data_IF_144109295678
#
_entry.id   IF_144109295678
#
_cell.length_a   1.000
_cell.length_b   1.000
_cell.length_c   1.000
_cell.angle_alpha   90.00
_cell.angle_beta   90.00
_cell.angle_gamma   90.00
#
_symmetry.space_group_name_H-M   'P 1'
#
loop_
_entity.id
_entity.type
_entity.pdbx_description
1 polymer ?
#
# COMPACT_ATOMS: atom_id res chain seq x y z
N UNK A 1 2.42 -12.33 -7.64
CA UNK A 1 2.69 -11.48 -9.11
C UNK A 1 3.55 -10.49 -9.69
N UNK A 2 4.47 -10.83 -10.79
CA UNK A 2 5.72 -10.44 -10.87
C UNK A 2 5.80 -8.77 -10.93
N UNK A 3 4.39 -8.21 -11.67
CA UNK A 3 4.18 -7.20 -11.69
C UNK A 3 4.40 -5.91 -10.01
N UNK A 4 3.43 -6.37 -9.78
CA UNK A 4 3.31 -6.14 -8.29
C UNK A 4 4.59 -6.06 -7.33
N UNK A 5 5.13 -6.89 -7.46
CA UNK A 5 6.85 -7.12 -6.98
C UNK A 5 7.30 -6.10 -7.55
N UNK A 6 7.35 -6.37 -8.51
CA UNK A 6 8.65 -5.20 -9.64
C UNK A 6 7.76 -3.80 -8.55
N UNK A 7 6.24 -3.05 -8.89
CA UNK A 7 5.76 -2.19 -8.60
C UNK A 7 6.86 -1.86 -6.49
N UNK A 8 6.14 -2.80 -5.72
CA UNK A 8 6.43 -2.96 -4.19
C UNK A 8 8.18 -2.57 -3.99
N UNK A 9 9.21 -3.30 -4.93
CA UNK A 9 10.36 -3.50 -5.04
C UNK A 9 11.03 -1.53 -5.06
N UNK A 10 10.06 -1.30 -6.30
CA UNK A 10 10.80 0.11 -6.65
C UNK A 10 10.22 1.29 -5.88
N UNK A 11 9.19 0.85 -5.15
CA UNK A 11 8.43 1.71 -4.43
C UNK A 11 8.95 1.95 -2.70
N UNK A 12 9.57 0.68 -2.31
CA UNK A 12 9.96 0.24 -0.80
C UNK A 12 11.33 -0.20 -0.53
N UNK A 13 12.22 -1.07 -2.25
CA UNK A 13 13.06 -1.59 -2.00
C UNK A 13 12.40 -3.38 -1.40
N UNK A 14 10.89 -3.39 -1.05
CA UNK A 14 10.77 -4.32 -0.61
C UNK A 14 9.93 -5.43 -1.17
N UNK A 15 9.99 -6.90 -1.49
CA UNK A 15 9.27 -7.65 -2.55
C UNK A 15 8.04 -8.30 -1.80
N UNK A 16 7.99 -8.05 -0.27
CA UNK A 16 6.79 -9.27 0.48
C UNK A 16 5.80 -7.82 0.43
N UNK A 17 4.55 -8.30 1.35
CA UNK A 17 3.55 -7.37 1.43
C UNK A 17 3.95 -6.22 2.88
N UNK A 18 4.59 -7.06 3.87
CA UNK A 18 5.54 -6.34 4.52
C UNK A 18 6.65 -6.55 4.92
N UNK A 19 7.59 -5.86 4.95
CA UNK A 19 8.78 -5.22 5.40
C UNK A 19 9.12 -4.36 6.74
N UNK A 20 9.91 -4.95 7.55
CA UNK A 20 10.41 -4.04 8.34
C UNK A 20 12.31 -3.45 8.00
N UNK A 21 12.27 -2.57 8.22
CA UNK A 21 13.78 -1.77 7.72
C UNK A 21 14.51 -1.39 9.51
N UNK A 22 15.44 -1.99 9.17
CA UNK A 22 16.04 -2.13 10.59
C UNK A 22 17.59 -0.78 10.47
N UNK A 23 17.67 0.04 10.69
CA UNK A 23 18.67 1.01 10.70
C UNK A 23 19.68 1.28 11.50
N UNK A 24 20.65 1.35 11.36
CA UNK A 24 21.74 1.44 12.96
C UNK A 24 23.45 1.87 12.28
N UNK A 25 23.97 2.00 13.03
CA UNK A 25 25.93 1.53 12.59
C UNK A 25 26.43 0.95 12.11
N UNK A 26 26.27 0.08 13.52
CA UNK A 26 27.18 -1.72 12.97
C UNK A 26 26.01 -2.33 12.31
N UNK A 27 26.59 -3.52 11.10
CA UNK A 27 26.20 -4.60 10.54
C UNK A 27 25.59 -5.70 11.23
N UNK A 28 26.70 -5.77 12.23
CA UNK A 28 26.71 -6.96 13.23
C UNK A 28 25.19 -6.76 14.13
N UNK A 29 24.88 -5.93 14.52
CA UNK A 29 24.26 -5.57 15.42
C UNK A 29 22.66 -5.46 14.62
N UNK A 30 22.38 -5.19 13.65
CA UNK A 30 21.21 -4.99 12.40
C UNK A 30 21.05 -6.80 11.95
N UNK A 31 21.99 -7.19 11.89
CA UNK A 31 21.79 -9.13 11.91
C UNK A 31 21.25 -9.50 13.07
N UNK A 32 21.88 -9.52 14.23
CA UNK A 32 20.97 -9.60 15.31
C UNK A 32 19.91 -9.38 15.77
N UNK A 33 19.45 -8.24 15.66
CA UNK A 33 18.09 -7.43 15.42
C UNK A 33 17.25 -8.12 14.16
N UNK A 34 17.90 -8.26 13.34
CA UNK A 34 16.87 -8.81 12.27
C UNK A 34 17.03 -10.97 12.90
N UNK A 35 17.50 -11.22 13.58
CA UNK A 35 17.73 -12.95 14.06
C UNK A 35 16.76 -12.92 14.73
N UNK A 36 16.49 -11.87 15.71
CA UNK A 36 15.80 -11.62 17.06
C UNK A 36 14.05 -11.77 16.91
N UNK A 37 13.88 -10.54 15.36
CA UNK A 37 12.94 -10.19 14.53
C UNK A 37 11.91 -11.77 14.03
N UNK A 38 12.92 -12.10 13.30
CA UNK A 38 12.26 -13.56 12.68
C UNK A 38 12.15 -14.42 13.79
N UNK A 39 12.93 -14.83 15.12
CA UNK A 39 11.94 -15.19 16.12
C UNK A 39 11.01 -15.09 16.75
N UNK A 40 10.84 -13.50 16.78
CA UNK A 40 9.74 -12.49 17.71
C UNK A 40 8.59 -12.87 17.00
N UNK A 41 8.32 -12.93 15.45
CA UNK A 41 7.38 -12.55 14.54
C UNK A 41 6.82 -14.03 13.89
N UNK A 42 8.17 -14.79 13.61
CA UNK A 42 7.36 -16.37 13.49
C UNK A 42 6.10 -16.84 14.24
N UNK A 43 5.81 -16.79 15.83
CA UNK A 43 4.63 -17.18 15.99
C UNK A 43 3.30 -16.44 16.15
N UNK A 44 3.46 -14.80 15.35
CA UNK A 44 2.21 -14.12 14.81
C UNK A 44 1.76 -15.03 14.08
N UNK A 45 0.15 -14.69 14.56
CA UNK A 45 -0.86 -15.16 13.97
C UNK A 45 -1.43 -14.50 11.83
N UNK A 46 -0.96 -15.71 11.42
CA UNK A 46 -1.17 -15.21 9.99
C UNK A 46 0.27 -14.59 9.44
N UNK A 47 1.09 -15.29 9.70
CA UNK A 47 2.64 -14.65 9.45
C UNK A 47 2.24 -16.70 8.51
N UNK A 48 3.04 -16.04 7.02
CA UNK A 48 3.28 -17.14 6.23
C UNK A 48 4.90 -17.55 6.55
N UNK A 49 5.40 -16.49 6.50
CA UNK A 49 7.08 -16.89 6.74
C UNK A 49 7.65 -15.40 7.06
N UNK A 50 8.96 -15.43 7.66
CA UNK A 50 9.49 -13.88 8.55
C UNK A 50 11.16 -14.79 7.39
N UNK A 51 12.02 -13.49 7.23
CA UNK A 51 13.03 -13.76 6.61
C UNK A 51 14.33 -12.31 6.94
N UNK A 52 15.02 -12.42 7.95
CA UNK A 52 16.02 -11.35 8.01
C UNK A 52 17.29 -11.36 6.66
N UNK A 53 17.61 -10.47 6.16
CA UNK A 53 18.75 -10.42 5.11
C UNK A 53 19.95 -10.32 6.17
N UNK A 54 20.92 -11.29 5.72
CA UNK A 54 22.16 -11.54 5.99
C UNK A 54 23.75 -10.84 6.09
N UNK A 55 23.28 -9.52 6.68
CA UNK A 55 24.12 -8.20 6.47
C UNK A 55 25.56 -8.27 6.39
N UNK A 56 26.19 -9.16 7.33
CA UNK A 56 27.51 -9.45 7.78
C UNK A 56 27.79 -11.28 7.43
N UNK A 57 26.96 -11.80 6.94
CA UNK A 57 27.32 -13.05 6.87
C UNK A 57 27.85 -13.79 4.66
N UNK A 58 28.80 -12.59 4.66
CA UNK A 58 29.82 -12.99 3.83
C UNK A 58 31.39 -13.77 3.95
N UNK A 59 31.97 -14.24 2.86
CA UNK A 59 33.42 -14.92 3.02
C UNK A 59 33.96 -14.26 2.23
N UNK A 60 35.39 -13.78 2.56
CA UNK A 60 36.32 -13.18 2.02
C UNK A 60 37.52 -14.43 2.26
N UNK A 61 38.46 -14.22 0.99
CA UNK A 61 39.64 -14.37 1.45
C UNK A 61 40.51 -13.05 1.44
N UNK A 62 41.02 -12.78 2.70
CA UNK A 62 42.01 -11.81 2.70
C UNK A 62 43.55 -11.95 2.57
N UNK A 63 43.75 -10.72 1.53
CA UNK A 63 45.18 -10.88 1.73
C UNK A 63 45.76 -9.63 2.26
N UNK A 64 46.60 -9.58 3.68
CA UNK A 64 46.83 -8.73 4.21
C UNK A 64 48.18 -8.20 4.37
N UNK A 65 48.40 -7.40 3.74
CA UNK A 65 50.06 -7.28 3.04
C UNK A 65 51.05 -6.57 4.00
N UNK A 66 51.95 -6.95 4.55
CA UNK A 66 52.94 -7.02 5.79
C UNK A 66 53.68 -6.19 5.13
N UNK A 67 53.76 -4.77 5.29
CA UNK A 67 54.81 -3.50 4.53
C UNK A 67 55.86 -3.77 5.34
N UNK A 68 56.52 -4.62 6.14
CA UNK A 68 58.05 -4.63 6.50
C UNK A 68 58.08 -5.37 6.00
N UNK A 69 57.46 -6.75 5.72
CA UNK A 69 58.25 -7.67 5.06
C UNK A 69 58.08 -7.79 3.38
N UNK A 70 57.36 -6.78 2.88
CA UNK A 70 57.31 -6.43 1.61
C UNK A 70 58.32 -5.21 1.17
N UNK A 71 59.06 -4.36 2.18
CA UNK A 71 60.01 -3.29 1.75
C UNK A 71 61.15 -4.42 1.73
N UNK A 72 61.71 -5.46 2.46
CA UNK A 72 62.77 -6.19 2.50
C UNK A 72 63.11 -6.71 0.92
N UNK A 73 61.67 -6.77 0.38
CA UNK A 73 61.88 -7.08 -1.00
C UNK A 73 61.71 -5.77 -2.10
N UNK A 74 62.08 -4.80 -1.84
CA UNK A 74 61.58 -3.55 -2.69
C UNK A 74 60.58 -3.28 -2.94
N UNK A 75 59.20 -4.27 -2.97
CA UNK A 75 57.86 -3.98 -3.16
C UNK A 75 57.16 -3.22 -2.73
N UNK A 76 56.00 -2.60 -3.21
CA UNK A 76 55.33 -1.79 -2.72
C UNK A 76 53.81 -2.54 -2.91
N UNK A 77 52.84 -1.94 -2.24
CA UNK A 77 51.68 -2.45 -1.71
C UNK A 77 50.59 -2.23 -2.69
N UNK A 78 51.28 -1.91 -4.05
CA UNK A 78 50.48 -1.26 -5.31
C UNK A 78 50.71 -2.75 -6.20
N UNK A 79 52.07 -3.30 -6.05
CA UNK A 79 53.16 -3.59 -6.95
C UNK A 79 52.27 -5.36 -6.42
N UNK A 80 51.97 -5.89 -5.23
CA UNK A 80 51.58 -6.96 -4.48
C UNK A 80 49.95 -6.73 -5.20
N UNK A 81 49.45 -5.84 -4.81
CA UNK A 81 47.91 -5.41 -5.45
C UNK A 81 47.73 -5.85 -6.40
N UNK A 82 48.48 -4.98 -7.38
CA UNK A 82 48.59 -5.73 -9.19
C UNK A 82 48.50 -7.09 -9.37
N UNK A 83 49.21 -7.79 -9.34
CA UNK A 83 49.68 -9.24 -9.11
C UNK A 83 48.63 -9.83 -8.58
N UNK A 84 47.97 -9.67 -7.44
CA UNK A 84 46.77 -10.27 -6.30
C UNK A 84 45.51 -10.01 -8.01
N UNK A 85 45.11 -8.46 -8.03
CA UNK A 85 44.03 -8.31 -8.82
C UNK A 85 44.16 -9.29 -10.14
N UNK A 86 44.81 -9.39 -11.03
CA UNK A 86 45.45 -9.60 -12.66
C UNK A 86 46.06 -11.39 -12.21
N UNK A 87 46.89 -11.83 -11.73
CA UNK A 87 47.09 -13.63 -10.98
C UNK A 87 45.77 -14.39 -10.73
N UNK A 88 45.50 -13.27 -9.50
CA UNK A 88 44.75 -14.32 -8.63
C UNK A 88 43.20 -13.72 -9.11
N UNK A 89 42.60 -12.69 -9.43
CA UNK A 89 41.54 -11.86 -9.30
C UNK A 89 41.14 -12.16 -11.48
N UNK A 90 41.84 -12.17 -12.05
CA UNK A 90 41.83 -12.60 -13.81
C UNK A 90 41.11 -11.32 -13.94
N UNK A 91 41.61 -9.60 -13.78
CA UNK A 91 41.69 -8.51 -14.05
C UNK A 91 41.35 -8.21 -15.85
N UNK A 92 40.73 -7.80 -16.72
CA UNK A 92 41.16 -7.30 -18.25
C UNK A 92 41.97 -6.32 -18.10
N UNK A 93 42.75 -6.32 -19.03
CA UNK A 93 44.03 -5.98 -19.08
C UNK A 93 43.79 -5.07 -20.44
N UNK A 94 43.14 -5.41 -21.12
CA UNK A 94 42.93 -5.30 -22.40
C UNK A 94 41.43 -4.97 -23.22
N UNK A 95 41.08 -4.78 -24.48
CA UNK A 95 40.22 -5.38 -25.08
C UNK A 95 40.06 -5.31 -27.03
N UNK A 96 40.18 -6.65 -27.22
CA UNK A 96 40.24 -6.79 -29.02
C UNK A 96 39.12 -5.48 -29.27
N UNK A 97 39.74 -5.37 -30.84
CA UNK A 97 38.01 -4.51 -31.38
C UNK A 97 38.12 -5.23 -32.98
N UNK A 98 36.70 -6.28 -32.87
CA UNK A 98 35.99 -6.90 -33.95
C UNK A 98 35.25 -6.07 -34.37
N UNK A 99 35.37 -5.42 -35.63
CA UNK A 99 34.12 -4.84 -36.00
C UNK A 99 33.67 -3.50 -35.31
N UNK A 100 32.41 -4.09 -34.97
CA UNK A 100 31.39 -3.38 -33.81
C UNK A 100 31.72 -3.93 -32.47
N UNK A 101 32.36 -5.58 -32.15
CA UNK A 101 32.23 -5.88 -31.15
C UNK A 101 33.90 -5.40 -30.40
N UNK A 102 33.64 -6.05 -29.02
CA UNK A 102 34.66 -5.71 -28.21
C UNK A 102 34.44 -7.07 -27.05
N UNK A 103 35.85 -7.83 -27.21
CA UNK A 103 35.93 -9.22 -26.04
C UNK A 103 37.20 -8.54 -25.52
N UNK A 104 36.63 -8.56 -23.79
CA UNK A 104 38.06 -8.52 -22.57
C UNK A 104 39.00 -9.21 -22.69
N UNK A 105 40.54 -8.58 -22.79
CA UNK A 105 41.36 -9.96 -22.72
C UNK A 105 41.81 -9.83 -21.39
N UNK A 106 42.05 -10.92 -20.16
CA UNK A 106 42.40 -10.49 -19.23
C UNK A 106 43.91 -11.62 -18.70
N UNK A 107 44.73 -11.34 -17.82
CA UNK A 107 46.30 -12.04 -17.46
C UNK A 107 45.46 -12.49 -16.10
N UNK A 108 45.91 -13.99 -15.87
CA UNK A 108 45.47 -14.92 -14.91
C UNK A 108 46.28 -16.32 -14.51
N UNK A 109 46.66 -16.60 -13.17
CA UNK A 109 47.32 -17.82 -13.02
C UNK A 109 46.17 -18.90 -13.60
N UNK A 110 46.98 -20.09 -14.04
CA UNK A 110 46.05 -20.98 -13.51
C UNK A 110 45.54 -21.90 -12.60
N UNK A 111 44.12 -22.15 -12.80
CA UNK A 111 43.46 -22.72 -11.53
C UNK A 111 43.96 -23.24 -10.06
N UNK A 112 45.28 -24.10 -10.20
CA UNK A 112 45.61 -24.99 -9.56
C UNK A 112 46.83 -24.22 -8.83
N UNK A 113 47.12 -23.05 -9.20
CA UNK A 113 47.66 -22.11 -8.11
C UNK A 113 46.29 -21.25 -7.44
N UNK A 114 45.33 -21.25 -7.88
CA UNK A 114 44.53 -20.61 -7.51
C UNK A 114 43.06 -20.90 -6.53
N UNK A 115 43.02 -22.48 -6.16
CA UNK A 115 42.11 -23.25 -5.46
C UNK A 115 41.75 -23.73 -4.07
N UNK A 116 42.89 -22.92 -3.32
CA UNK A 116 42.97 -23.21 -2.14
C UNK A 116 43.89 -22.00 -1.20
N UNK A 117 43.50 -21.83 -0.43
CA UNK A 117 44.39 -20.46 0.85
C UNK A 117 45.96 -21.11 0.97
N UNK A 118 46.05 -22.27 1.02
CA UNK A 118 47.25 -22.74 0.78
C UNK A 118 48.31 -22.47 -0.38
N UNK A 119 47.51 -22.90 -1.37
CA UNK A 119 47.68 -22.30 -2.80
C UNK A 119 48.00 -20.65 -3.07
N UNK A 120 47.20 -19.43 -2.21
CA UNK A 120 47.51 -18.40 -2.65
C UNK A 120 48.62 -18.27 -1.69
N UNK A 121 49.03 -18.79 -0.98
CA UNK A 121 49.95 -18.39 0.29
C UNK A 121 51.36 -18.45 -0.64
N UNK A 122 51.21 -20.25 -1.29
CA UNK A 122 52.33 -20.63 -2.38
C UNK A 122 52.33 -19.60 -3.72
N UNK A 123 51.43 -19.02 -3.90
CA UNK A 123 51.32 -18.07 -5.36
C UNK A 123 52.69 -17.49 -5.86
N UNK A 124 53.35 -17.44 -6.72
CA UNK A 124 55.17 -17.27 -7.24
C UNK A 124 54.77 -15.57 -7.44
N UNK A 125 55.40 -14.66 -6.97
CA UNK A 125 55.44 -13.41 -7.14
C UNK A 125 56.86 -12.92 -7.70
N UNK A 126 56.97 -12.06 -8.78
CA UNK A 126 58.39 -12.19 -8.92
C UNK A 126 58.64 -10.27 -8.61
N UNK A 127 59.66 -9.76 -8.05
CA UNK A 127 60.18 -8.80 -7.24
C UNK A 127 61.09 -7.91 -8.42
N UNK A 128 60.65 -6.48 -8.52
CA UNK A 128 61.61 -5.77 -9.01
C UNK A 128 63.35 -6.13 -9.35
N UNK A 129 63.65 -6.86 -8.06
CA UNK A 129 65.28 -7.45 -8.35
C UNK A 129 65.46 -8.82 -9.13
N UNK A 130 64.17 -9.37 -9.48
CA UNK A 130 64.31 -10.44 -10.34
C UNK A 130 63.91 -11.41 -9.42
N UNK A 131 63.93 -11.72 -8.21
CA UNK A 131 63.98 -12.86 -7.43
C UNK A 131 62.56 -13.04 -7.69
N UNK A 132 62.48 -14.37 -7.10
CA UNK A 132 60.96 -15.25 -7.23
C UNK A 132 60.92 -15.89 -5.78
N UNK A 133 59.83 -14.86 -5.12
CA UNK A 133 59.30 -15.11 -3.67
C UNK A 133 57.57 -15.49 -3.57
N UNK A 134 57.45 -16.44 -2.33
CA UNK A 134 55.78 -16.99 -2.52
C UNK A 134 55.08 -15.44 -1.98
N UNK A 135 53.76 -15.09 -2.33
CA UNK A 135 52.69 -14.24 -1.44
C UNK A 135 52.99 -14.45 0.09
N UNK A 136 52.83 -15.36 0.18
CA UNK A 136 53.37 -15.45 1.95
C UNK A 136 54.36 -15.26 2.74
N UNK A 137 55.06 -15.00 1.66
CA UNK A 137 56.67 -13.69 2.27
C UNK A 137 56.32 -12.84 2.34
N UNK A 138 55.25 -12.04 2.12
CA UNK A 138 54.86 -10.23 1.91
C UNK A 138 53.60 -9.85 2.63
N UNK A 139 52.52 -11.43 2.48
CA UNK A 139 51.14 -10.94 2.78
C UNK A 139 50.57 -12.42 3.74
N UNK A 140 49.93 -12.20 5.14
CA UNK A 140 49.14 -12.87 5.53
C UNK A 140 47.89 -13.13 4.70
N UNK A 141 47.41 -14.45 4.78
CA UNK A 141 46.24 -15.57 3.60
C UNK A 141 45.01 -15.79 4.46
N UNK A 142 43.99 -15.49 5.03
CA UNK A 142 43.19 -15.73 5.71
C UNK A 142 41.70 -15.82 5.12
N UNK A 143 40.33 -16.66 5.86
CA UNK A 143 39.56 -16.13 5.81
C UNK A 143 38.88 -15.66 6.97
N UNK A 144 37.84 -14.11 6.34
CA UNK A 144 37.41 -13.28 7.33
C UNK A 144 35.69 -13.41 6.92
N UNK A 145 35.23 -13.28 7.99
CA UNK A 145 34.09 -13.61 7.69
C UNK A 145 33.20 -11.76 7.39
N UNK A 146 32.13 -11.42 6.11
CA UNK A 146 32.26 -9.91 6.38
C UNK A 146 31.51 -9.22 5.65
N UNK A 147 30.66 -7.86 5.20
CA UNK A 147 29.05 -7.91 4.12
C UNK A 147 29.16 -8.21 3.31
N UNK A 148 28.42 -9.17 3.35
CA UNK A 148 28.24 -9.61 1.85
C UNK A 148 27.71 -8.63 0.88
N UNK A 149 27.08 -7.81 1.03
CA UNK A 149 26.37 -6.88 0.44
C UNK A 149 25.61 -5.68 1.76
N UNK A 150 26.74 -4.38 1.64
CA UNK A 150 26.03 -3.49 2.28
C UNK A 150 25.12 -2.30 1.59
N UNK A 151 23.48 -2.69 2.38
CA UNK A 151 23.06 -2.09 2.10
C UNK A 151 22.52 -0.60 2.20
N UNK A 152 21.86 0.70 2.33
CA UNK A 152 22.11 1.78 3.11
C UNK A 152 20.60 2.35 2.76
N UNK A 153 19.94 2.86 3.52
CA UNK A 153 19.00 3.89 3.13
C UNK A 153 18.90 5.34 3.65
N UNK A 154 19.02 6.23 3.07
CA UNK A 154 19.10 7.69 3.59
C UNK A 154 20.26 8.27 4.24
N UNK A 155 21.37 7.35 3.62
CA UNK A 155 22.89 7.34 4.27
C UNK A 155 22.77 6.55 5.21
N UNK A 156 22.38 6.10 5.76
CA UNK A 156 22.61 5.05 7.31
C UNK A 156 22.34 3.63 6.65
N UNK A 157 23.45 2.84 7.23
CA UNK A 157 23.08 1.30 6.93
C UNK A 157 21.87 0.53 7.29
N UNK A 158 21.52 -0.49 6.69
CA UNK A 158 19.88 -0.80 6.45
C UNK A 158 19.99 -2.21 6.20
N UNK A 159 19.68 -2.60 7.21
CA UNK A 159 19.04 -4.20 7.23
C UNK A 159 17.47 -4.40 6.55
N UNK A 160 17.25 -5.43 6.04
CA UNK A 160 15.58 -5.69 5.72
C UNK A 160 14.86 -6.93 6.47
N UNK A 161 14.07 -7.38 6.99
CA UNK A 161 13.33 -8.44 7.27
C UNK A 161 11.67 -8.36 6.61
N UNK A 162 11.92 -9.28 5.93
CA UNK A 162 11.04 -9.63 4.81
C UNK A 162 9.76 -10.12 5.50
N UNK A 163 8.60 -9.99 5.28
CA UNK A 163 7.36 -10.76 6.07
C UNK A 163 6.26 -11.02 5.28
N UNK A 164 5.70 -12.15 5.08
CA UNK A 164 4.88 -12.65 4.17
C UNK A 164 3.80 -13.30 5.06
N UNK A 165 2.35 -13.05 4.21
CA UNK A 165 1.17 -12.93 5.50
C UNK A 165 0.20 -13.58 4.38
N UNK A 166 -1.00 -14.56 5.04
CA UNK A 166 -1.59 -15.38 4.20
C UNK A 166 -2.96 -15.37 5.59
N UNK A 167 -4.15 -14.56 4.58
CA UNK A 167 -5.61 -15.77 5.49
C UNK A 167 -5.68 -13.80 6.07
N UNK A 168 -5.34 -13.38 6.54
CA UNK A 168 -5.20 -11.98 7.09
C UNK A 168 -4.96 -10.54 7.03
N UNK A 169 -5.47 -9.98 7.11
CA UNK A 169 -5.95 -8.29 7.17
C UNK A 169 -4.54 -7.52 7.38
N UNK A 170 -3.94 -6.93 6.21
CA UNK A 170 -2.52 -6.14 6.54
C UNK A 170 -2.30 -5.00 7.69
N UNK A 171 -3.67 -4.23 7.95
CA UNK A 171 -3.62 -3.74 9.15
C UNK A 171 -4.04 -4.13 10.32
N UNK A 172 -4.26 -4.94 10.46
CA UNK A 172 -4.67 -5.95 11.71
C UNK A 172 -3.56 -6.63 12.19
N UNK A 173 -3.02 -7.27 11.09
CA UNK A 173 -1.68 -7.90 10.99
C UNK A 173 -0.49 -7.07 11.74
N UNK A 174 -0.34 -5.94 10.88
CA UNK A 174 0.65 -5.30 11.17
C UNK A 174 0.56 -4.52 13.03
N UNK A 175 -0.48 -3.94 13.45
CA UNK A 175 -0.74 -3.63 14.75
C UNK A 175 -0.21 -4.15 15.61
N UNK A 176 -0.59 -5.89 15.32
CA UNK A 176 -0.20 -7.00 16.38
C UNK A 176 0.88 -7.10 16.51
N UNK A 177 1.54 -7.22 15.59
CA UNK A 177 2.99 -7.36 15.38
C UNK A 177 3.75 -5.91 15.48
N UNK A 178 3.50 -5.03 15.62
CA UNK A 178 4.08 -3.73 16.11
C UNK A 178 4.04 -4.14 17.66
N UNK A 179 3.02 -4.15 18.57
CA UNK A 179 2.99 -4.71 19.55
C UNK A 179 3.64 -5.62 20.43
N UNK A 180 3.62 -6.77 19.54
CA UNK A 180 4.59 -7.69 20.29
C UNK A 180 5.98 -7.79 19.66
N UNK A 181 6.53 -7.07 18.64
CA UNK A 181 7.61 -6.31 19.05
C UNK A 181 8.12 -5.30 20.01
N UNK A 182 7.62 -4.16 20.30
CA UNK A 182 7.03 -3.53 21.09
C UNK A 182 7.78 -4.38 22.46
N UNK A 183 7.13 -5.60 23.24
CA UNK A 183 6.96 -6.11 24.15
C UNK A 183 8.22 -7.15 24.15
N UNK A 184 8.82 -7.85 23.12
CA UNK A 184 9.82 -8.71 23.16
C UNK A 184 11.28 -8.12 22.42
N UNK A 185 11.55 -7.24 22.08
CA UNK A 185 12.69 -6.57 21.31
C UNK A 185 13.37 -5.45 22.21
N UNK A 186 14.24 -5.81 22.77
CA UNK A 186 15.29 -4.52 23.47
C UNK A 186 15.74 -3.88 22.55
N UNK A 187 15.48 -2.52 21.86
CA UNK A 187 16.39 -2.31 20.58
C UNK A 187 17.14 -0.79 21.57
N UNK A 188 18.58 -1.72 21.15
CA UNK A 188 19.87 -0.72 21.52
C UNK A 188 19.69 0.90 21.09
N UNK A 189 20.45 2.03 21.91
CA UNK A 189 20.48 3.26 21.14
C UNK A 189 20.94 2.86 20.42
N UNK A 190 20.67 4.19 18.89
CA UNK A 190 21.12 4.97 17.81
C UNK A 190 20.51 3.74 16.62
N UNK A 191 19.41 2.73 17.02
CA UNK A 191 18.67 2.21 16.26
C UNK A 191 17.50 2.39 16.10
N UNK A 192 16.82 2.08 14.80
CA UNK A 192 15.55 2.10 14.24
C UNK A 192 14.83 1.07 13.51
N UNK A 193 13.87 1.30 13.79
CA UNK A 193 12.72 -0.02 13.26
C UNK A 193 11.49 1.02 12.16
N UNK A 194 11.75 1.25 10.73
CA UNK A 194 10.88 1.31 10.03
C UNK A 194 9.70 0.39 9.49
N UNK A 195 8.41 0.27 9.59
CA UNK A 195 7.65 -0.42 9.03
C UNK A 195 7.66 -0.13 7.64
N UNK A 196 7.46 -0.87 6.32
CA UNK A 196 7.65 -0.40 5.10
C UNK A 196 6.61 -1.61 4.55
N UNK A 197 6.96 -1.94 2.86
CA UNK A 197 6.22 -2.91 1.68
C UNK A 197 4.89 -1.51 1.75
N UNK A 198 3.57 -2.70 1.51
CA UNK A 198 2.59 -2.28 1.20
C UNK A 198 2.13 -1.32 2.56
N UNK A 199 2.06 -1.72 4.06
CA UNK A 199 1.34 -0.98 4.98
C UNK A 199 1.92 0.79 4.83
N UNK A 200 3.32 1.04 4.62
CA UNK A 200 3.33 2.18 4.47
C UNK A 200 2.87 3.27 3.31
N UNK A 201 2.23 2.36 2.59
CA UNK A 201 0.91 2.80 1.77
C UNK A 201 -0.15 2.81 1.58
N UNK A 202 -0.83 2.23 2.98
CA UNK A 202 -1.98 1.81 3.68
C UNK A 202 -2.51 3.40 4.58
N UNK A 203 -1.04 3.13 5.40
CA UNK A 203 -1.14 3.98 5.98
C UNK A 203 -1.16 5.73 5.51
N UNK A 204 -0.65 5.77 4.61
CA UNK A 204 -0.72 7.14 4.04
C UNK A 204 -1.64 7.59 2.87
N UNK A 205 -2.56 6.52 2.57
CA UNK A 205 -3.42 6.84 1.95
C UNK A 205 -4.89 7.05 2.81
N UNK A 206 -4.62 6.21 4.29
CA UNK A 206 -5.52 6.75 5.32
C UNK A 206 -5.17 8.26 5.64
N UNK A 207 -4.36 8.39 6.19
CA UNK A 207 -3.91 10.27 5.79
C UNK A 207 -4.40 10.84 5.53
N UNK A 208 -4.43 10.81 4.19
CA UNK A 208 -4.92 11.58 2.75
C UNK A 208 -6.31 11.69 2.97
N UNK A 209 -6.48 10.17 3.30
CA UNK A 209 -8.22 10.20 2.75
C UNK A 209 -9.13 10.89 4.54
N UNK A 210 -8.34 10.82 5.27
CA UNK A 210 -8.82 11.45 6.35
C UNK A 210 -8.88 13.07 6.24
N UNK A 211 -8.15 13.45 5.73
CA UNK A 211 -8.14 14.92 5.21
C UNK A 211 -9.35 15.25 3.82
N UNK A 212 -9.51 14.43 3.01
CA UNK A 212 -10.02 14.32 1.78
C UNK A 212 -11.65 14.06 1.91
N UNK A 213 -11.99 12.98 2.65
CA UNK A 213 -13.39 13.03 2.91
C UNK A 213 -14.41 14.12 3.26
N UNK A 214 -13.58 14.88 4.73
CA UNK A 214 -14.16 16.04 5.25
C UNK A 214 -14.32 17.12 4.17
N UNK A 215 -13.10 16.97 3.28
CA UNK A 215 -13.02 18.52 2.53
C UNK A 215 -14.63 17.68 1.39
N UNK A 216 -14.23 17.13 0.77
CA UNK A 216 -15.42 16.11 -0.12
C UNK A 216 -16.50 16.69 0.62
N UNK A 217 -16.88 15.96 1.67
CA UNK A 217 -18.49 16.45 2.48
C UNK A 217 -18.57 17.80 2.57
N UNK A 218 -17.70 18.64 2.98
CA UNK A 218 -17.72 20.00 2.58
C UNK A 218 -18.47 20.65 1.43
N UNK A 219 -17.81 20.44 0.29
CA UNK A 219 -18.30 20.93 -0.96
C UNK A 219 -19.18 20.52 -1.18
N UNK A 220 -19.75 18.95 -0.95
CA UNK A 220 -21.30 18.59 -1.67
C UNK A 220 -22.04 19.16 -0.99
N UNK A 221 -22.09 19.55 0.47
CA UNK A 221 -23.04 20.37 1.66
C UNK A 221 -23.12 21.90 1.30
N UNK A 222 -21.72 22.65 0.23
CA UNK A 222 -22.00 23.42 -0.16
C UNK A 222 -22.53 23.83 -1.38
N UNK A 223 -22.35 23.03 -2.42
CA UNK A 223 -23.40 22.92 -3.14
C UNK A 223 -24.99 22.05 -3.40
N UNK A 224 -25.06 21.37 -2.16
CA UNK A 224 -26.79 20.98 -1.84
C UNK A 224 -27.19 22.27 -1.06
N UNK A 225 -26.49 23.07 -0.56
CA UNK A 225 -26.73 24.45 0.27
C UNK A 225 -27.02 25.22 -0.83
N UNK A 226 -25.93 25.71 -2.16
CA UNK A 226 -26.04 26.57 -3.08
C UNK A 226 -27.32 26.48 -3.82
N UNK A 227 -27.69 24.87 -3.78
CA UNK A 227 -29.11 24.48 -4.77
C UNK A 227 -30.56 24.49 -3.66
N UNK A 228 -30.63 24.34 -2.65
CA UNK A 228 -31.85 23.99 -2.03
C UNK A 228 -31.92 25.09 -1.02
N UNK A 229 -31.13 25.81 -0.66
CA UNK A 229 -30.73 27.38 0.31
C UNK A 229 -31.52 27.20 1.54
N UNK A 230 -31.67 25.60 1.86
CA UNK A 230 -32.74 24.88 3.31
C UNK A 230 -31.56 24.02 3.88
N UNK A 231 -31.04 24.40 5.07
CA UNK A 231 -30.75 23.17 5.88
C UNK A 231 -30.99 22.31 5.66
N UNK A 232 -32.45 21.79 6.38
CA UNK A 232 -33.06 20.59 6.47
C UNK A 232 -33.60 19.97 5.02
N UNK A 233 -33.04 20.29 3.74
CA UNK A 233 -32.90 19.90 2.78
C UNK A 233 -31.77 19.12 2.83
N UNK A 234 -30.81 19.65 2.71
CA UNK A 234 -29.44 19.21 2.56
C UNK A 234 -28.97 18.64 3.78
N UNK A 235 -29.37 18.38 5.07
CA UNK A 235 -29.43 17.23 6.08
C UNK A 235 -30.23 16.28 5.58
N UNK A 236 -31.08 16.47 5.10
CA UNK A 236 -32.17 15.08 4.47
C UNK A 236 -31.15 14.08 3.83
N UNK A 237 -30.63 14.66 2.76
CA UNK A 237 -29.82 14.42 1.58
C UNK A 237 -28.76 13.51 2.26
N UNK A 238 -27.71 14.44 2.84
CA UNK A 238 -26.53 14.05 3.97
C UNK A 238 -26.90 12.76 4.65
N UNK A 239 -28.36 12.62 5.44
CA UNK A 239 -28.78 11.87 5.95
C UNK A 239 -28.88 10.70 5.18
N UNK A 240 -28.90 10.15 4.25
CA UNK A 240 -29.31 8.94 3.24
C UNK A 240 -27.99 8.22 2.96
N UNK A 241 -26.94 9.05 3.32
CA UNK A 241 -25.17 9.06 3.20
C UNK A 241 -25.09 7.45 3.63
N UNK A 242 -25.21 7.62 5.31
CA UNK A 242 -24.79 6.76 6.10
C UNK A 242 -25.76 5.58 5.94
N UNK A 243 -26.47 4.97 5.24
CA UNK A 243 -27.80 3.83 5.04
C UNK A 243 -27.21 3.50 4.07
N UNK A 244 -26.95 4.07 3.23
CA UNK A 244 -26.25 3.60 1.84
C UNK A 244 -25.14 2.59 2.14
N UNK A 245 -23.74 3.74 3.34
CA UNK A 245 -22.22 2.65 3.33
C UNK A 245 -22.96 1.96 4.24
N UNK A 246 -23.87 1.66 4.75
CA UNK A 246 -24.51 0.27 5.64
C UNK A 246 -24.37 -0.83 4.48
N UNK A 247 -25.24 -0.90 3.87
CA UNK A 247 -25.37 -1.81 2.64
C UNK A 247 -24.76 -1.96 1.44
N UNK A 248 -23.55 -1.21 1.57
CA UNK A 248 -22.16 -1.96 1.22
C UNK A 248 -21.19 -2.36 2.36
N UNK A 249 -20.88 -2.16 3.21
CA UNK A 249 -20.39 -3.13 4.77
C UNK A 249 -20.84 -4.01 4.11
N UNK A 250 -22.24 -4.01 4.55
CA UNK A 250 -22.77 -5.24 4.86
C UNK A 250 -22.61 -6.91 3.69
N UNK A 251 -22.86 -6.28 2.40
CA UNK A 251 -22.29 -6.90 1.29
C UNK A 251 -20.85 -7.40 1.04
N UNK A 252 -19.90 -6.59 1.98
CA UNK A 252 -18.52 -6.36 2.15
C UNK A 252 -18.32 -7.40 2.98
N UNK A 253 -18.67 -7.46 3.78
CA UNK A 253 -18.63 -8.40 5.06
C UNK A 253 -19.20 -9.50 4.90
N UNK A 254 -20.29 -9.45 3.82
CA UNK A 254 -20.88 -11.10 3.56
C UNK A 254 -19.77 -12.15 2.53
N UNK A 255 -19.33 -11.39 1.04
CA UNK A 255 -18.31 -11.71 0.85
C UNK A 255 -16.78 -11.90 1.48
N UNK A 256 -16.95 -11.65 2.80
CA UNK A 256 -15.11 -11.76 3.48
C UNK A 256 -14.24 -10.92 2.69
N UNK A 257 -14.82 -9.53 1.99
CA UNK A 257 -14.01 -8.84 1.90
C UNK A 257 -13.24 -7.68 2.54
N UNK A 258 -12.00 -7.65 2.62
CA UNK A 258 -11.37 -6.58 3.27
C UNK A 258 -11.33 -5.21 3.19
N UNK A 259 -11.35 -4.14 3.62
CA UNK A 259 -11.25 -3.15 3.38
C UNK A 259 -10.01 -2.43 3.01
N UNK A 260 -10.03 -1.72 1.50
CA UNK A 260 -8.43 -1.50 0.93
C UNK A 260 -9.08 -0.48 -0.36
N UNK A 261 -8.25 0.67 -0.94
CA UNK A 261 -8.48 1.56 -1.58
C UNK A 261 -9.65 1.31 -2.78
N UNK A 262 -9.34 0.16 -3.21
CA UNK A 262 -10.62 -0.24 -4.24
C UNK A 262 -12.14 0.07 -3.25
N UNK A 263 -12.47 -0.88 -2.65
CA UNK A 263 -13.35 -0.56 -1.91
C UNK A 263 -13.79 0.97 -1.05
N UNK A 264 -13.11 2.09 -1.04
CA UNK A 264 -12.98 3.18 -0.65
C UNK A 264 -13.39 4.03 -1.91
N UNK A 265 -13.02 3.74 -3.06
CA UNK A 265 -13.22 4.13 -3.97
C UNK A 265 -14.38 3.82 -4.70
N UNK A 266 -15.29 2.25 -4.46
CA UNK A 266 -16.51 1.72 -4.46
C UNK A 266 -17.25 2.77 -3.31
N UNK A 267 -17.10 3.05 -2.38
CA UNK A 267 -17.78 3.90 -1.16
C UNK A 267 -18.34 5.56 -1.49
N UNK A 268 -16.81 6.00 -2.43
CA UNK A 268 -17.03 7.25 -2.88
C UNK A 268 -18.45 7.41 -4.49
N UNK A 269 -17.99 6.08 -5.12
CA UNK A 269 -19.07 6.47 -6.43
C UNK A 269 -20.40 5.96 -5.88
N UNK A 270 -20.66 4.89 -4.66
CA UNK A 270 -21.63 4.91 -4.27
C UNK A 270 -22.10 6.34 -3.72
N UNK A 271 -21.47 7.31 -2.99
CA UNK A 271 -21.97 8.26 -2.43
C UNK A 271 -22.70 8.90 -3.53
N UNK A 272 -21.85 9.59 -4.68
CA UNK A 272 -22.21 10.50 -5.51
C UNK A 272 -23.70 9.90 -6.44
N UNK A 273 -23.93 8.62 -6.35
CA UNK A 273 -25.26 8.20 -7.05
C UNK A 273 -26.32 8.17 -5.70
N UNK A 274 -26.23 7.60 -4.80
CA UNK A 274 -27.25 8.09 -3.89
C UNK A 274 -27.36 9.43 -3.79
N UNK A 275 -26.46 10.51 -3.33
CA UNK A 275 -27.01 12.24 -3.41
C UNK A 275 -27.68 12.73 -4.38
N UNK A 276 -27.48 11.88 -5.94
CA UNK A 276 -27.88 12.01 -7.10
C UNK A 276 -29.38 11.21 -7.18
N UNK A 277 -29.69 10.38 -6.75
CA UNK A 277 -31.10 9.63 -6.26
C UNK A 277 -31.80 10.87 -5.21
N UNK A 278 -31.26 11.14 -4.21
CA UNK A 278 -31.99 11.93 -3.41
C UNK A 278 -32.13 13.34 -4.44
N UNK A 279 -31.54 13.79 -4.37
CA UNK A 279 -31.25 15.33 -4.81
C UNK A 279 -32.65 15.12 -5.51
N UNK A 280 -32.77 14.24 -6.85
CA UNK A 280 -34.25 13.98 -7.46
C UNK A 280 -35.28 13.68 -6.78
N UNK A 281 -35.30 12.59 -5.85
CA UNK A 281 -36.63 12.66 -5.43
C UNK A 281 -36.88 13.84 -4.53
N UNK A 282 -36.20 14.60 -3.82
CA UNK A 282 -36.62 16.08 -2.96
C UNK A 282 -36.74 17.28 -4.13
N UNK A 283 -36.56 16.92 -5.09
CA UNK A 283 -36.46 17.97 -6.29
C UNK A 283 -38.38 18.14 -6.95
N UNK A 284 -38.46 16.70 -7.17
CA UNK A 284 -40.40 16.09 -6.78
C UNK A 284 -41.05 16.09 -5.98
N UNK A 285 -40.85 15.85 -4.75
CA UNK A 285 -41.58 16.51 -3.72
C UNK A 285 -41.31 17.67 -3.56
N UNK A 286 -40.50 18.74 -3.67
CA UNK A 286 -40.96 20.08 -3.47
C UNK A 286 -41.46 20.22 -4.63
N UNK A 287 -41.45 20.02 -6.01
CA UNK A 287 -42.39 20.47 -7.14
C UNK A 287 -44.00 20.53 -7.13
N UNK A 288 -44.32 19.01 -6.18
CA UNK A 288 -45.44 18.49 -5.95
C UNK A 288 -46.05 19.23 -4.79
N UNK A 289 -45.27 19.63 -3.81
CA UNK A 289 -45.81 20.07 -2.56
C UNK A 289 -46.10 21.84 -3.47
N UNK A 290 -45.22 22.43 -4.03
CA UNK A 290 -45.82 23.60 -4.73
C UNK A 290 -46.83 23.29 -5.64
N UNK A 291 -46.94 23.07 -6.39
CA UNK A 291 -48.41 22.65 -6.79
C UNK A 291 -49.45 22.61 -6.18
N UNK A 292 -49.18 21.72 -5.14
CA UNK A 292 -50.39 21.33 -3.90
C UNK A 292 -50.73 22.57 -3.25
N UNK A 293 -50.06 23.60 -2.78
CA UNK A 293 -50.17 25.21 -2.52
C UNK A 293 -50.72 25.64 -3.25
N UNK A 294 -50.14 26.03 -5.04
CA UNK A 294 -50.49 26.26 -5.83
C UNK A 294 -52.94 26.25 -5.55
N UNK A 295 -52.76 25.38 -5.73
CA UNK A 295 -54.29 24.45 -6.21
C UNK A 295 -54.95 24.93 -4.34
N UNK A 296 -54.68 24.50 -3.35
CA UNK A 296 -54.84 25.41 -2.29
C UNK A 296 -55.11 26.38 -2.22
N UNK A 297 -54.22 27.76 -2.47
CA UNK A 297 -54.47 29.11 -2.65
C UNK A 297 -55.53 29.65 -3.67
N UNK A 298 -55.95 28.75 -5.18
CA UNK A 298 -56.93 28.77 -5.45
C UNK A 298 -58.09 28.85 -5.30
N UNK A 299 -57.95 28.01 -4.57
CA UNK A 299 -59.47 27.23 -3.83
C UNK A 299 -59.48 28.16 -2.21
N UNK A 300 -58.78 29.26 -2.04
CA UNK A 300 -58.82 29.90 -0.39
C UNK A 300 -58.72 29.37 0.53
N UNK A 301 -58.01 27.91 0.79
CA UNK A 301 -57.64 26.91 1.76
C UNK A 301 -56.54 27.23 1.97
N UNK A 302 -56.29 27.37 3.36
CA UNK A 302 -54.88 26.67 4.00
C UNK A 302 -55.15 25.45 3.69
N UNK A 303 -53.33 25.34 3.66
CA UNK A 303 -52.81 23.51 2.97
C UNK A 303 -52.83 22.51 4.11
N UNK A 304 -53.64 21.82 3.84
CA UNK A 304 -54.48 20.44 5.09
C UNK A 304 -53.15 19.50 4.83
N UNK A 305 -53.17 18.84 6.07
CA UNK A 305 -52.18 17.51 5.98
C UNK A 305 -52.74 16.23 5.26
N UNK A 306 -54.20 16.33 4.54
CA UNK A 306 -54.67 15.40 3.51
C UNK A 306 -53.88 15.78 1.81
N UNK A 307 -53.60 17.05 1.95
CA UNK A 307 -53.01 17.77 0.59
C UNK A 307 -51.65 17.47 0.54
N UNK A 308 -50.89 17.83 1.34
CA UNK A 308 -49.43 17.29 2.09
C UNK A 308 -48.87 15.74 1.71
N UNK A 309 -50.18 14.62 2.10
CA UNK A 309 -50.02 13.39 1.99
C UNK A 309 -50.18 13.01 0.76
N UNK A 310 -51.23 13.81 -0.29
CA UNK A 310 -51.21 13.58 -1.53
C UNK A 310 -49.78 14.33 -2.55
N UNK A 311 -49.72 15.59 -2.48
CA UNK A 311 -48.35 15.79 -3.18
C UNK A 311 -47.12 15.18 -2.68
N UNK A 312 -46.85 14.44 -1.58
CA UNK A 312 -45.47 13.48 -0.92
C UNK A 312 -46.07 12.38 -1.88
N UNK A 313 -47.04 11.60 -1.93
CA UNK A 313 -47.49 10.37 -2.25
C UNK A 313 -47.04 10.42 -3.81
N UNK A 314 -47.69 11.33 -4.95
CA UNK A 314 -47.64 11.85 -6.23
C UNK A 314 -46.16 12.18 -6.77
N UNK A 315 -45.43 13.16 -6.32
CA UNK A 315 -44.27 13.05 -6.10
C UNK A 315 -42.98 11.75 -5.91
N UNK A 316 -44.14 11.23 -4.96
CA UNK A 316 -42.96 9.89 -5.02
C UNK A 316 -43.46 9.31 -6.14
N UNK A 317 -44.29 8.71 -6.31
CA UNK A 317 -44.78 7.75 -7.44
C UNK A 317 -44.16 8.31 -8.69
N UNK A 318 -44.61 9.46 -9.60
CA UNK A 318 -43.24 10.04 -10.43
C UNK A 318 -42.41 9.44 -10.51
N UNK A 319 -41.70 9.83 -9.22
CA UNK A 319 -39.97 9.48 -9.14
C UNK A 319 -39.52 8.37 -9.03
N UNK A 320 -40.25 7.08 -8.52
CA UNK A 320 -40.43 5.44 -8.19
C UNK A 320 -40.01 4.53 -9.85
N UNK A 321 -40.02 4.57 -10.60
CA UNK A 321 -40.34 4.53 -12.21
C UNK A 321 -38.78 4.73 -12.45
N UNK A 322 -37.91 6.30 -12.21
CA UNK A 322 -36.65 6.74 -12.69
C UNK A 322 -36.07 5.95 -12.00
N UNK A 323 -36.15 5.81 -10.70
CA UNK A 323 -35.05 5.66 -9.38
C UNK A 323 -35.00 4.29 -9.98
N UNK A 324 -35.74 3.28 -9.53
CA UNK A 324 -35.70 1.86 -10.06
C UNK A 324 -35.43 1.56 -11.38
N UNK A 325 -35.29 2.54 -12.53
CA UNK A 325 -34.10 2.31 -13.61
C UNK A 325 -33.25 2.09 -13.68
N UNK A 326 -32.78 3.69 -12.78
CA UNK A 326 -31.06 3.62 -12.32
C UNK A 326 -30.92 2.75 -11.83
N UNK A 327 -31.42 2.16 -10.81
CA UNK A 327 -30.77 1.13 -10.09
C UNK A 327 -30.75 0.11 -10.63
N UNK A 328 -31.50 -0.27 -11.18
CA UNK A 328 -31.57 -1.96 -12.20
C UNK A 328 -30.26 -1.71 -13.17
N UNK A 329 -30.16 -0.85 -13.95
CA UNK A 329 -29.37 -0.55 -14.61
C UNK A 329 -27.29 -0.54 -14.11
N UNK A 330 -27.56 -0.16 -12.38
CA UNK A 330 -26.39 -0.30 -12.15
C UNK A 330 -25.83 -1.80 -11.53
N UNK A 331 -27.49 -2.24 -10.68
CA UNK A 331 -27.19 -3.72 -10.48
C UNK A 331 -27.06 -4.63 -11.64
N UNK A 332 -27.63 -4.54 -12.79
CA UNK A 332 -27.15 -5.12 -14.08
C UNK A 332 -26.00 -4.89 -14.59
N UNK A 333 -25.46 -4.06 -14.26
CA UNK A 333 -24.32 -3.48 -14.80
C UNK A 333 -23.28 -3.70 -13.70
N UNK A 334 -23.27 -3.79 -13.03
CA UNK A 334 -22.17 -4.55 -11.77
C UNK A 334 -22.13 -5.91 -11.54
N UNK A 335 -23.21 -6.78 -11.34
CA UNK A 335 -23.13 -7.72 -10.76
C UNK A 335 -22.61 -8.91 -11.96
N UNK A 336 -22.65 -8.75 -13.26
CA UNK A 336 -21.44 -9.61 -14.08
C UNK A 336 -19.60 -9.01 -14.06
N UNK A 337 -19.50 -7.95 -13.23
CA UNK A 337 -18.57 -7.59 -13.01
C UNK A 337 -17.84 -8.30 -11.31
N UNK A 338 -18.70 -7.78 -10.70
CA UNK A 338 -18.71 -9.14 -9.72
C UNK A 338 -18.90 -10.63 -9.70
N UNK A 339 -19.25 -11.39 -10.48
CA UNK A 339 -19.37 -12.42 -10.95
C UNK A 339 -18.28 -12.67 -11.49
N UNK A 340 -17.07 -12.21 -12.24
CA UNK A 340 -15.99 -12.67 -13.49
C UNK A 340 -14.78 -13.30 -12.47
N UNK A 341 -14.24 -14.04 -12.66
CA UNK A 341 -12.89 -14.85 -12.28
C UNK A 341 -11.75 -14.56 -12.77
N UNK A 342 -11.75 -13.54 -14.30
CA UNK A 342 -10.54 -12.78 -15.41
C UNK A 342 -9.90 -12.43 -14.54
N UNK A 343 -8.55 -12.28 -15.26
CA UNK A 343 -7.66 -11.22 -14.75
C UNK A 343 -7.97 -10.02 -14.67
N UNK A 344 -7.47 -9.31 -13.10
CA UNK A 344 -8.01 -8.03 -12.81
C UNK A 344 -9.52 -8.18 -12.01
N UNK A 345 -10.47 -9.16 -11.98
CA UNK A 345 -11.28 -9.00 -11.49
C UNK A 345 -11.14 -8.35 -9.75
N UNK A 346 -9.81 -9.39 -9.18
CA UNK A 346 -9.50 -8.74 -7.89
C UNK A 346 -10.01 -7.78 -7.33
N UNK A 347 -9.87 -6.71 -7.85
CA UNK A 347 -9.74 -5.37 -7.83
C UNK A 347 -11.19 -4.55 -8.29
N UNK A 348 -11.67 -5.02 -9.45
CA UNK A 348 -12.85 -5.10 -10.08
C UNK A 348 -14.33 -5.37 -8.86
N UNK A 349 -13.78 -6.43 -8.34
CA UNK A 349 -15.07 -6.91 -7.79
C UNK A 349 -14.63 -5.81 -5.94
N UNK A 350 -13.87 -5.40 -5.82
CA UNK A 350 -14.04 -4.73 -4.46
C UNK A 350 -14.11 -3.53 -4.57
N UNK A 351 -14.25 -2.95 -6.02
CA UNK A 351 -15.28 -1.72 -6.35
C UNK A 351 -16.31 -1.67 -6.56
N UNK A 352 -17.20 -3.05 -7.02
CA UNK A 352 -18.40 -2.74 -7.52
C UNK A 352 -19.40 -3.43 -6.34
N UNK A 353 -18.18 -4.29 -5.04
CA UNK A 353 -19.14 -4.55 -4.23
C UNK A 353 -19.87 -3.54 -3.16
N UNK A 354 -19.35 -2.62 -3.06
CA UNK A 354 -19.28 -1.10 -1.97
C UNK A 354 -20.82 -0.90 -2.75
N UNK A 355 -20.72 -0.35 -4.08
CA UNK A 355 -21.87 -0.23 -4.82
C UNK A 355 -23.41 -0.98 -5.08
N UNK A 356 -22.89 -2.20 -5.41
CA UNK A 356 -24.08 -3.27 -5.51
C UNK A 356 -24.97 -2.90 -3.97
N UNK A 357 -24.26 -2.94 -2.56
CA UNK A 357 -24.83 -3.56 -1.49
C UNK A 357 -25.24 -2.28 -1.05
N UNK A 358 -24.42 -0.99 -1.24
CA UNK A 358 -24.99 -0.06 -0.83
C UNK A 358 -26.37 0.91 -1.50
N UNK A 359 -26.01 0.62 -2.90
CA UNK A 359 -27.20 1.12 -3.77
C UNK A 359 -28.95 0.41 -3.35
N UNK A 360 -28.50 -0.85 -3.01
CA UNK A 360 -29.14 -1.71 -2.66
C UNK A 360 -30.36 -1.41 -1.47
N UNK A 361 -29.51 -1.16 -0.50
CA UNK A 361 -29.63 -0.42 0.72
C UNK A 361 -30.64 0.99 0.37
N UNK A 362 -29.65 1.90 -0.25
CA UNK A 362 -30.12 3.23 -0.67
C UNK A 362 -31.34 3.70 -1.67
N UNK A 363 -32.00 2.54 -2.19
CA UNK A 363 -32.89 2.52 -2.80
C UNK A 363 -34.27 2.33 -1.65
N UNK A 364 -34.12 1.29 -0.89
CA UNK A 364 -35.36 1.48 0.32
C UNK A 364 -35.02 2.74 0.91
N UNK A 365 -34.08 3.14 1.78
CA UNK A 365 -34.05 4.72 2.08
C UNK A 365 -34.82 6.03 1.09
N UNK A 366 -34.56 5.90 0.31
CA UNK A 366 -35.14 6.93 -1.39
C UNK A 366 -36.50 7.16 -1.68
N UNK A 367 -36.55 6.01 -1.72
CA UNK A 367 -38.39 5.76 -2.23
C UNK A 367 -39.12 5.64 -0.51
N UNK A 368 -38.74 5.66 0.51
CA UNK A 368 -39.28 5.10 1.99
C UNK A 368 -39.09 6.37 3.10
N UNK A 369 -37.65 6.69 3.38
CA UNK A 369 -37.19 7.36 4.59
C UNK A 369 -38.05 8.80 4.18
N UNK A 370 -36.95 9.11 2.74
CA UNK A 370 -36.96 10.74 2.35
C UNK A 370 -38.35 10.87 2.02
N UNK A 371 -39.19 10.67 1.82
CA UNK A 371 -40.69 11.03 1.16
C UNK A 371 -40.91 10.89 2.92
N UNK A 372 -41.13 10.14 3.67
CA UNK A 372 -41.31 9.92 5.29
C UNK A 372 -40.84 11.76 6.12
N UNK A 373 -39.27 11.72 5.98
CA UNK A 373 -39.09 12.56 6.83
C UNK A 373 -39.36 13.94 6.28
N UNK A 374 -39.36 14.33 4.78
CA UNK A 374 -40.19 15.23 4.49
C UNK A 374 -41.64 15.79 4.73
N UNK A 375 -42.33 14.68 4.82
CA UNK A 375 -43.83 14.81 5.06
C UNK A 375 -43.75 14.94 6.64
N UNK A 376 -43.02 14.46 7.61
CA UNK A 376 -43.36 14.77 8.80
C UNK A 376 -42.60 16.10 9.29
N UNK A 377 -41.80 16.74 8.49
CA UNK A 377 -41.58 18.47 8.52
C UNK A 377 -42.29 18.86 8.03
N UNK A 378 -43.21 18.50 6.67
CA UNK A 378 -43.78 19.76 6.37
C UNK A 378 -45.34 19.73 7.01
N UNK A 379 -45.81 18.50 7.36
CA UNK A 379 -46.76 18.29 8.29
C UNK A 379 -46.76 19.42 9.44
N UNK A 380 -45.50 19.31 10.21
CA UNK A 380 -45.30 20.07 11.78
C UNK A 380 -45.08 21.55 11.58
N UNK A 381 -44.74 22.07 10.07
CA UNK A 381 -44.85 23.28 10.06
C UNK A 381 -45.59 24.00 9.54
N UNK A 382 -47.14 22.79 8.47
CA UNK A 382 -48.54 23.25 9.02
C UNK A 382 -49.32 23.44 10.11
N UNK A 383 -48.90 22.72 11.53
CA UNK A 383 -49.39 22.61 11.98
C UNK A 383 -48.86 23.64 12.81
N UNK A 384 -47.89 24.62 12.57
CA UNK A 384 -47.57 25.70 13.47
C UNK A 384 -48.24 27.16 12.48
N UNK A 385 -49.00 27.11 11.80
CA UNK A 385 -49.17 27.49 11.12
C UNK A 385 -50.78 28.08 11.09
N UNK A 386 -51.21 27.04 11.03
CA UNK A 386 -52.52 26.83 11.78
C UNK A 386 -52.95 26.29 13.10
N UNK A 387 -52.75 27.23 13.75
CA UNK A 387 -52.89 27.44 15.56
C UNK A 387 -54.65 26.96 15.93
#
# INVERSE_FOLDING_TARGET
>A
MPIRTRIDMLSTGIKTPVGIQVTGPDLNVIESIGRQLEHILQPVAGTLSVYAERVAGGRYIKVDIDRVRAARFGLNINDIQSVTSSAIGGMNVTSTVEGLERYPVNLRYPQSYRDSVEKLELLPLVTPAGQSIALGDVADIYIEDGPGAIRSENARPAGRVLIDIEGRDLGTYVREAQEVVRENLDLPNGYSLDWTGQYEYMERANERLSIIIPVTLFFITLVLFLTFRRLFEVLTILGTLPFALIGGIWLMAWQGYNLSVAVEVGFIALAGVTVGNAIMMLVYLNQSLADGRSMAEQQNRTLSLTDIRHAVLDGAVLRLRPIMMTVCTILFGLVPVMMNDGTGAEVMQRIAGPMIGGISSSLIVTLVLVPAIYYLWHSREAQRQNP
#
